data_IF_089686729413
#
_entry.id   IF_089686729413
#
_cell.length_a   1.000
_cell.length_b   1.000
_cell.length_c   1.000
_cell.angle_alpha   90.00
_cell.angle_beta   90.00
_cell.angle_gamma   90.00
#
_symmetry.space_group_name_H-M   'P 1'
#
loop_
_entity.id
_entity.type
_entity.pdbx_description
1 polymer ?
#
# COMPACT_ATOMS: atom_id res chain seq x y z
N UNK A 1 -49.85 5.65 -46.90
CA UNK A 1 -50.07 5.50 -45.33
C UNK A 1 -48.51 4.42 -45.03
N UNK A 2 -47.31 4.90 -44.37
CA UNK A 2 -46.57 4.35 -44.00
C UNK A 2 -45.48 4.48 -43.58
N UNK A 3 -45.94 4.82 -42.31
CA UNK A 3 -45.22 5.47 -40.55
C UNK A 3 -44.80 4.27 -39.81
N UNK A 4 -44.32 3.45 -39.66
CA UNK A 4 -44.33 2.95 -38.55
C UNK A 4 -42.89 1.88 -38.68
N UNK A 5 -42.07 1.86 -38.57
CA UNK A 5 -41.07 0.72 -37.60
C UNK A 5 -39.58 2.27 -37.05
N UNK A 6 -39.55 3.50 -36.12
CA UNK A 6 -38.57 3.38 -35.46
C UNK A 6 -37.91 2.27 -34.41
N UNK A 7 -37.68 1.16 -35.29
CA UNK A 7 -36.94 0.29 -33.99
C UNK A 7 -36.18 1.30 -33.14
N UNK A 8 -36.03 1.82 -32.78
CA UNK A 8 -35.05 2.36 -31.77
C UNK A 8 -35.01 1.27 -30.51
N UNK A 9 -34.01 0.22 -31.04
CA UNK A 9 -33.39 -0.63 -30.17
C UNK A 9 -33.19 0.39 -28.91
N UNK A 10 -33.65 -0.09 -27.26
CA UNK A 10 -32.77 0.63 -26.66
C UNK A 10 -31.82 -0.25 -25.85
N UNK A 11 -30.85 0.22 -26.68
CA UNK A 11 -29.24 0.16 -26.35
C UNK A 11 -29.39 0.30 -24.74
N UNK A 12 -29.55 -0.46 -23.55
CA UNK A 12 -29.82 -0.13 -22.07
C UNK A 12 -27.95 0.09 -22.48
N UNK A 13 -27.66 1.75 -22.09
CA UNK A 13 -26.12 2.15 -21.69
C UNK A 13 -25.50 1.33 -21.18
N UNK A 14 -24.58 0.12 -21.45
CA UNK A 14 -23.53 -0.25 -20.80
C UNK A 14 -23.21 1.20 -19.47
N UNK A 15 -23.66 1.51 -18.67
CA UNK A 15 -23.42 1.97 -17.71
C UNK A 15 -21.91 2.06 -16.95
N UNK A 16 -21.23 2.32 -17.94
CA UNK A 16 -19.75 2.03 -17.83
C UNK A 16 -18.93 3.11 -16.75
N UNK A 17 -18.69 3.13 -15.65
CA UNK A 17 -18.56 3.40 -14.33
C UNK A 17 -17.90 4.80 -14.86
N UNK A 18 -18.14 5.45 -14.42
CA UNK A 18 -17.54 7.07 -14.48
C UNK A 18 -16.38 7.26 -14.47
N UNK A 19 -15.37 7.25 -15.54
CA UNK A 19 -13.90 7.34 -15.80
C UNK A 19 -13.37 8.08 -14.46
N UNK A 20 -13.67 9.38 -14.23
CA UNK A 20 -13.36 9.81 -12.48
C UNK A 20 -12.87 8.72 -11.71
N UNK A 21 -14.05 7.99 -11.43
CA UNK A 21 -14.05 7.09 -10.47
C UNK A 21 -13.03 6.26 -10.49
N UNK A 22 -12.74 5.48 -11.80
CA UNK A 22 -11.51 4.67 -11.88
C UNK A 22 -10.21 5.52 -11.94
N UNK A 23 -10.22 6.70 -12.41
CA UNK A 23 -8.90 7.59 -12.58
C UNK A 23 -8.72 8.03 -11.09
N UNK A 24 -9.49 8.00 -10.02
CA UNK A 24 -9.16 8.30 -8.66
C UNK A 24 -8.22 7.08 -7.68
N UNK A 25 -9.29 5.94 -8.18
CA UNK A 25 -8.58 4.61 -7.67
C UNK A 25 -7.61 4.83 -7.97
N UNK A 26 -7.39 4.42 -9.46
CA UNK A 26 -5.77 4.60 -9.94
C UNK A 26 -4.46 5.22 -9.33
N UNK A 27 -4.84 6.87 -9.26
CA UNK A 27 -3.73 7.43 -8.63
C UNK A 27 -3.56 7.15 -6.78
N UNK A 28 -4.65 6.65 -6.71
CA UNK A 28 -4.25 5.99 -4.88
C UNK A 28 -3.60 4.96 -4.50
N UNK A 29 -4.31 3.94 -5.79
CA UNK A 29 -3.17 2.90 -5.81
C UNK A 29 -1.49 3.05 -5.80
N UNK A 30 -1.33 4.15 -7.02
CA UNK A 30 -0.16 4.86 -7.53
C UNK A 30 0.26 5.36 -5.88
N UNK A 31 -0.07 5.74 -5.26
CA UNK A 31 0.32 6.71 -4.07
C UNK A 31 0.77 5.16 -3.16
N UNK A 32 0.22 4.50 -3.27
CA UNK A 32 0.35 3.44 -2.22
C UNK A 32 1.60 2.33 -2.41
N UNK A 33 1.90 2.53 -3.86
CA UNK A 33 3.16 1.44 -4.49
C UNK A 33 3.87 2.48 -4.53
N UNK A 34 4.15 4.02 -4.31
CA UNK A 34 5.07 4.87 -4.06
C UNK A 34 5.52 4.76 -2.43
N UNK A 35 4.98 4.58 -1.76
CA UNK A 35 5.60 4.33 -0.15
C UNK A 35 5.77 2.99 0.03
N UNK A 36 5.05 2.44 -1.25
CA UNK A 36 6.08 0.52 -1.23
C UNK A 36 7.52 0.70 -1.32
N UNK A 37 7.41 1.28 -2.33
CA UNK A 37 8.78 1.10 -3.06
C UNK A 37 9.84 2.17 -2.05
N UNK A 38 9.23 3.12 -1.35
CA UNK A 38 10.19 3.88 -0.43
C UNK A 38 10.73 3.53 1.11
N UNK A 39 9.62 2.30 1.27
CA UNK A 39 9.66 1.37 2.15
C UNK A 39 11.32 0.36 1.58
N UNK A 40 10.81 -0.18 0.75
CA UNK A 40 11.85 -1.27 -0.02
C UNK A 40 12.98 -0.49 -0.21
N UNK A 41 13.63 0.38 -0.56
CA UNK A 41 14.10 1.38 -1.06
C UNK A 41 15.40 1.93 0.61
N UNK A 42 14.30 2.17 1.55
CA UNK A 42 14.83 2.11 2.84
C UNK A 42 15.59 0.99 3.51
N UNK A 43 14.41 -0.29 3.41
CA UNK A 43 15.31 -1.73 3.63
C UNK A 43 16.49 -1.93 3.07
N UNK A 44 16.65 -1.70 1.84
CA UNK A 44 18.30 -2.27 1.13
C UNK A 44 19.15 -0.55 1.73
N UNK A 45 18.97 0.15 2.40
CA UNK A 45 19.67 1.10 2.33
C UNK A 45 19.96 0.75 3.81
N UNK A 46 19.36 0.31 4.89
CA UNK A 46 19.39 -0.38 5.70
C UNK A 46 20.24 -1.79 5.85
N UNK A 47 20.15 -2.34 5.19
CA UNK A 47 21.55 -3.84 4.83
C UNK A 47 22.68 -3.19 4.69
N UNK A 48 22.70 -2.16 3.93
CA UNK A 48 24.30 -2.00 2.75
C UNK A 48 25.12 -0.74 3.86
N UNK A 49 24.18 0.04 4.46
CA UNK A 49 24.98 1.41 5.14
C UNK A 49 25.11 1.11 7.00
N UNK A 50 23.88 0.24 7.26
CA UNK A 50 24.36 0.35 9.09
C UNK A 50 25.35 -0.90 8.95
N UNK A 51 26.43 -0.45 10.17
CA UNK A 51 27.34 -1.37 10.76
C UNK A 51 26.90 -2.47 10.92
N UNK A 52 27.59 -3.85 11.14
CA UNK A 52 27.72 -4.80 12.20
C UNK A 52 27.42 -4.36 13.68
N UNK A 53 26.11 -4.20 14.36
CA UNK A 53 26.33 -4.34 15.58
C UNK A 53 27.13 -5.34 16.10
N UNK A 54 27.14 -5.12 17.28
CA UNK A 54 28.01 -5.79 18.24
C UNK A 54 27.11 -7.60 18.44
N UNK A 55 25.72 -7.45 18.14
CA UNK A 55 24.78 -8.61 18.12
C UNK A 55 24.77 -8.96 16.78
N UNK A 56 25.67 -10.17 16.27
CA UNK A 56 24.87 -10.92 14.41
C UNK A 56 23.58 -10.42 14.17
N UNK A 57 23.35 -10.77 12.77
CA UNK A 57 22.27 -10.47 12.30
C UNK A 57 20.70 -9.52 12.87
N UNK A 58 21.48 -8.67 13.63
CA UNK A 58 20.36 -7.23 13.56
C UNK A 58 19.97 -6.64 12.81
N UNK A 59 21.34 -6.10 11.46
CA UNK A 59 21.30 -5.66 10.58
C UNK A 59 20.10 -6.16 9.58
N UNK A 60 20.30 -7.34 9.37
CA UNK A 60 19.08 -8.10 8.50
C UNK A 60 18.10 -8.40 9.20
N UNK A 61 17.47 -8.54 10.15
CA UNK A 61 16.26 -8.53 10.60
C UNK A 61 16.04 -6.96 10.63
N UNK A 62 16.22 -6.07 10.98
CA UNK A 62 15.68 -4.79 10.89
C UNK A 62 15.38 -4.33 9.34
N UNK A 63 16.38 -4.47 8.23
CA UNK A 63 16.55 -4.70 6.78
C UNK A 63 15.13 -5.35 6.35
N UNK A 64 14.64 -7.25 7.19
CA UNK A 64 13.61 -7.46 6.62
C UNK A 64 12.91 -7.19 7.31
N UNK A 65 12.17 -6.47 8.18
CA UNK A 65 11.31 -6.01 9.07
C UNK A 65 10.99 -5.12 7.98
N UNK A 66 11.45 -3.40 7.84
CA UNK A 66 11.02 -3.06 6.73
C UNK A 66 10.62 -3.27 5.61
N UNK A 67 11.57 -4.42 4.64
CA UNK A 67 11.23 -5.11 3.94
C UNK A 67 9.63 -5.45 3.49
N UNK A 68 9.68 -6.53 4.58
CA UNK A 68 8.30 -6.67 5.13
C UNK A 68 7.05 -6.33 4.73
N UNK A 69 7.38 -5.14 5.76
CA UNK A 69 6.08 -3.66 5.83
C UNK A 69 6.18 -3.08 4.20
N UNK A 70 7.17 -2.94 3.57
CA UNK A 70 7.29 -2.30 2.36
C UNK A 70 6.06 -3.71 1.70
N UNK A 71 6.83 -4.95 1.83
CA UNK A 71 5.93 -5.84 0.95
C UNK A 71 3.86 -6.06 1.17
N UNK A 72 4.34 -5.94 2.57
CA UNK A 72 2.45 -5.50 3.16
C UNK A 72 1.70 -4.18 2.37
N UNK A 73 2.72 -3.02 2.52
CA UNK A 73 2.11 -2.12 1.60
C UNK A 73 1.65 -1.79 0.50
N UNK A 74 2.25 -2.62 -0.48
CA UNK A 74 1.98 -2.79 -1.86
C UNK A 74 0.82 -3.70 -1.80
N UNK A 75 0.81 -4.60 -1.12
CA UNK A 75 -0.62 -5.83 -1.01
C UNK A 75 -2.16 -4.95 -0.74
N UNK A 76 -1.59 -4.54 0.12
CA UNK A 76 -2.97 -3.97 0.82
C UNK A 76 -2.96 -2.44 -0.24
N UNK A 77 -2.51 -2.31 -0.58
CA UNK A 77 -2.75 -1.06 -1.92
C UNK A 77 -3.24 -2.05 -3.07
N UNK A 78 -2.98 -2.96 -3.23
CA UNK A 78 -3.56 -4.14 -4.31
C UNK A 78 -4.91 -4.31 -4.11
N UNK A 79 -5.15 -4.78 -2.28
CA UNK A 79 -6.58 -5.35 -2.10
C UNK A 79 -7.57 -4.48 -2.09
N UNK A 80 -7.18 -3.04 -1.65
CA UNK A 80 -8.11 -1.79 -1.72
C UNK A 80 -8.41 -1.82 -3.18
N UNK A 81 -7.50 -1.78 -3.66
CA UNK A 81 -7.86 -1.13 -5.22
C UNK A 81 -8.69 -2.11 -5.68
N UNK A 82 -9.04 -3.62 -5.57
CA UNK A 82 -9.59 -4.83 -5.77
C UNK A 82 -11.25 -4.27 -5.08
N UNK A 83 -11.32 -3.93 -3.89
CA UNK A 83 -12.27 -3.99 -3.26
C UNK A 83 -13.05 -2.59 -3.87
N UNK A 84 -12.75 -1.80 -4.16
CA UNK A 84 -12.99 -0.39 -4.44
C UNK A 84 -13.58 -0.39 -5.92
N UNK A 85 -12.97 -1.27 -6.87
CA UNK A 85 -13.39 -1.23 -7.79
C UNK A 85 -14.15 -2.65 -7.88
N UNK A 86 -14.19 -3.44 -7.28
CA UNK A 86 -15.57 -4.22 -7.18
C UNK A 86 -17.08 -3.92 -6.56
N UNK A 87 -16.85 -2.65 -5.81
CA UNK A 87 -18.23 -1.91 -5.07
C UNK A 87 -18.33 -1.29 -6.24
N UNK A 88 -17.68 -0.45 -7.08
CA UNK A 88 -18.14 0.21 -8.00
C UNK A 88 -18.86 -0.52 -9.15
N UNK A 89 -18.14 -1.56 -9.55
CA UNK A 89 -18.97 -2.40 -10.23
C UNK A 89 -20.62 -3.13 -10.10
N UNK A 90 -20.57 -3.38 -8.96
CA UNK A 90 -21.93 -3.59 -8.16
C UNK A 90 -22.56 -2.68 -7.66
N UNK A 91 -22.26 -1.57 -7.85
CA UNK A 91 -22.96 0.19 -7.43
C UNK A 91 -23.47 -0.22 -5.93
N UNK A 92 -22.60 -0.67 -5.23
CA UNK A 92 -22.51 -0.72 -3.74
C UNK A 92 -21.96 0.76 -3.07
N UNK A 93 -22.21 0.51 -1.68
CA UNK A 93 -21.88 2.01 -0.93
C UNK A 93 -20.18 1.23 -0.75
N UNK A 94 -19.26 2.68 -0.96
CA UNK A 94 -17.80 2.32 -0.98
C UNK A 94 -17.47 1.65 -0.04
N UNK A 95 -16.29 0.30 0.48
CA UNK A 95 -16.32 -0.18 1.77
C UNK A 95 -14.54 1.27 2.53
N UNK A 96 -15.24 1.67 3.55
CA UNK A 96 -14.95 2.34 4.48
C UNK A 96 -13.63 2.07 4.45
N UNK A 97 -13.14 3.23 4.48
CA UNK A 97 -11.49 3.01 4.56
C UNK A 97 -10.98 2.32 5.71
N UNK A 98 -10.10 1.26 5.42
CA UNK A 98 -9.10 1.01 6.15
C UNK A 98 -8.20 1.76 6.50
N UNK A 99 -8.55 2.32 8.04
CA UNK A 99 -7.01 3.36 8.03
C UNK A 99 -5.99 2.60 8.12
N UNK A 100 -4.95 3.80 7.36
CA UNK A 100 -2.99 3.21 7.59
C UNK A 100 -2.56 2.83 8.79
N UNK A 101 -3.30 2.30 10.12
CA UNK A 101 -2.81 2.59 11.37
C UNK A 101 -2.02 1.10 11.22
N UNK A 102 -1.92 0.48 11.00
CA UNK A 102 -0.68 -0.59 10.51
C UNK A 102 0.35 -0.21 9.80
N UNK A 103 0.57 0.77 8.92
CA UNK A 103 1.59 1.46 8.24
C UNK A 103 1.99 1.80 9.60
N UNK A 104 1.34 3.23 10.21
CA UNK A 104 1.85 3.72 11.62
C UNK A 104 2.49 2.83 12.78
N UNK A 105 1.75 1.88 12.96
CA UNK A 105 2.05 0.86 14.09
C UNK A 105 3.24 0.40 13.73
N UNK A 106 3.36 0.18 12.21
CA UNK A 106 4.85 -0.86 12.00
C UNK A 106 6.14 0.00 11.90
N UNK A 107 6.05 1.28 11.34
CA UNK A 107 6.86 2.00 11.56
C UNK A 107 7.33 2.39 12.79
N UNK A 108 6.60 2.41 13.66
CA UNK A 108 7.06 3.20 15.02
C UNK A 108 7.42 1.74 15.89
N UNK A 109 6.74 0.65 15.92
CA UNK A 109 7.77 -0.40 16.21
C UNK A 109 8.88 -0.48 16.04
N UNK A 110 9.35 -0.56 14.27
CA UNK A 110 11.00 -1.19 13.86
C UNK A 110 11.65 0.47 14.26
N UNK A 111 10.84 1.52 14.22
CA UNK A 111 11.78 2.51 14.86
C UNK A 111 12.43 2.57 16.43
N UNK A 112 11.11 2.36 17.42
CA UNK A 112 11.53 1.84 18.74
C UNK A 112 12.28 0.76 18.73
N UNK A 113 12.20 -0.22 18.03
CA UNK A 113 13.20 -1.25 18.18
C UNK A 113 14.69 -0.70 17.43
N UNK A 114 14.57 -0.29 16.51
CA UNK A 114 16.27 0.94 16.39
C UNK A 114 16.60 1.58 17.27
N UNK A 115 15.89 2.11 18.07
CA UNK A 115 16.43 3.07 18.90
C UNK A 115 16.77 2.55 20.53
N UNK A 116 16.46 1.03 20.96
CA UNK A 116 16.30 0.51 21.92
C UNK A 116 17.98 -0.43 21.54
N UNK A 117 18.05 -0.48 20.47
CA UNK A 117 19.31 -1.53 19.88
C UNK A 117 20.52 -0.50 20.06
N UNK A 118 20.15 0.64 19.38
CA UNK A 118 21.26 1.90 19.43
C UNK A 118 21.64 2.30 20.72
N UNK A 119 21.09 2.54 21.45
CA UNK A 119 21.29 2.35 23.44
C UNK A 119 22.17 1.34 24.03
N UNK A 120 21.71 0.43 23.53
CA UNK A 120 22.10 -0.59 24.19
C UNK A 120 23.56 -1.24 23.56
N UNK A 121 24.11 -0.62 22.21
CA UNK A 121 25.41 -0.81 21.40
C UNK A 121 26.24 0.49 21.63
N UNK A 122 25.45 1.42 21.97
CA UNK A 122 26.80 2.61 22.56
C UNK A 122 27.34 2.79 24.22
N UNK A 123 26.40 2.04 24.71
CA UNK A 123 26.93 1.32 26.41
C UNK A 123 27.60 0.51 26.53
N UNK A 124 27.84 -0.96 25.63
CA UNK A 124 29.02 -1.73 25.63
C UNK A 124 30.12 -1.33 24.70
N UNK A 125 30.72 0.00 24.74
CA UNK A 125 31.95 0.51 24.44
C UNK A 125 32.72 1.53 25.23
N UNK A 126 32.41 1.81 26.56
CA UNK A 126 32.67 2.34 27.78
C UNK A 126 33.51 1.28 28.64
#
# INVERSE_FOLDING_TARGET
>A
MGTADRSTGSAVPDVEPDYRFTLANERTFLAWQRTALGLLAAAVGVVQFLPEFAIPGVRHALGGAVGATAMLTSVAGLRRWRQVDRAIRLDQPLPRPATPVYLAVALVAVGLATVALALTGTGAGR
#
